data_IF_454848825547
#
_entry.id   IF_454848825547
#
_cell.length_a   1.000
_cell.length_b   1.000
_cell.length_c   1.000
_cell.angle_alpha   90.00
_cell.angle_beta   90.00
_cell.angle_gamma   90.00
#
_symmetry.space_group_name_H-M   'P 1'
#
loop_
_entity.id
_entity.type
_entity.pdbx_description
1 polymer ?
#
# COMPACT_ATOMS: atom_id res chain seq x y z
N UNK A 1 -14.82 -8.31 0.70
CA UNK A 1 -15.40 -9.32 -0.64
C UNK A 1 -16.60 -8.89 -1.51
N UNK A 2 -17.20 -8.19 -1.05
CA UNK A 2 -18.83 -7.23 -2.01
C UNK A 2 -17.88 -6.25 -3.23
N UNK A 3 -16.46 -6.25 -3.14
CA UNK A 3 -15.87 -5.45 -3.88
C UNK A 3 -15.33 -6.05 -5.34
N UNK A 4 -15.34 -7.59 -4.79
CA UNK A 4 -15.07 -8.44 -5.69
C UNK A 4 -16.27 -8.36 -7.34
N UNK A 5 -17.64 -8.53 -6.81
CA UNK A 5 -18.31 -8.55 -7.14
C UNK A 5 -19.16 -7.88 -8.11
N UNK A 6 -18.56 -6.32 -7.78
CA UNK A 6 -18.97 -5.04 -8.36
C UNK A 6 -17.74 -4.99 -9.29
N UNK A 7 -16.49 -5.31 -9.36
CA UNK A 7 -15.73 -5.78 -9.95
C UNK A 7 -15.74 -6.13 -11.53
N UNK A 8 -16.77 -7.92 -11.36
CA UNK A 8 -17.40 -8.73 -12.07
C UNK A 8 -18.31 -8.30 -12.64
N UNK A 9 -18.88 -6.95 -12.31
CA UNK A 9 -20.18 -6.53 -12.82
C UNK A 9 -20.01 -5.60 -13.36
N UNK A 10 -18.61 -5.15 -13.70
CA UNK A 10 -18.07 -3.84 -14.12
C UNK A 10 -17.57 -4.34 -15.35
N UNK A 11 -16.89 -4.81 -15.26
CA UNK A 11 -16.45 -6.12 -16.38
C UNK A 11 -17.81 -6.56 -17.53
N UNK A 12 -18.76 -7.12 -17.18
CA UNK A 12 -19.74 -7.94 -17.55
C UNK A 12 -20.71 -6.36 -18.75
N UNK A 13 -20.45 -5.41 -17.96
CA UNK A 13 -20.87 -3.64 -18.59
C UNK A 13 -20.12 -4.08 -18.99
N UNK A 14 -18.95 -3.71 -19.60
CA UNK A 14 -18.00 -3.28 -20.66
C UNK A 14 -17.56 -2.12 -20.31
N UNK A 15 -17.63 -1.16 -19.14
CA UNK A 15 -17.02 -0.28 -18.58
C UNK A 15 -15.38 0.41 -18.60
N UNK A 16 -15.22 1.32 -18.63
CA UNK A 16 -14.00 1.52 -18.69
C UNK A 16 -13.78 2.48 -17.45
N UNK A 17 -13.03 1.38 -16.06
CA UNK A 17 -13.21 1.70 -15.25
C UNK A 17 -11.69 1.08 -14.28
N UNK A 18 -11.11 2.02 -13.47
CA UNK A 18 -9.76 1.35 -12.76
C UNK A 18 -10.21 1.26 -11.31
N UNK A 19 -10.23 0.30 -10.79
CA UNK A 19 -10.17 -0.33 -9.52
C UNK A 19 -8.73 -0.06 -8.62
N UNK A 20 -9.10 0.46 -7.53
CA UNK A 20 -7.88 0.59 -6.43
C UNK A 20 -7.94 0.01 -5.28
N UNK A 21 -7.21 -1.27 -4.89
CA UNK A 21 -7.20 -2.15 -3.89
C UNK A 21 -6.08 -1.86 -2.91
N UNK A 22 -6.69 -1.43 -1.69
CA UNK A 22 -5.77 -0.82 -1.22
C UNK A 22 -5.58 -1.83 0.03
N UNK A 23 -4.41 -2.62 -0.29
CA UNK A 23 -3.83 -3.94 0.71
C UNK A 23 -3.13 -3.74 1.78
N UNK A 24 -2.81 -3.32 2.78
CA UNK A 24 -2.81 -3.01 4.41
C UNK A 24 -2.37 -4.56 4.93
N UNK A 25 -2.30 -5.40 4.68
CA UNK A 25 -2.12 -7.07 5.38
C UNK A 25 -2.77 -7.55 6.52
N UNK A 26 -3.92 -6.39 6.84
CA UNK A 26 -5.01 -6.44 7.97
C UNK A 26 -6.11 -5.53 7.61
N UNK A 27 -6.82 -5.79 8.56
CA UNK A 27 -8.00 -4.89 8.88
C UNK A 27 -7.87 -3.94 9.93
N UNK A 28 -7.02 -3.07 9.60
CA UNK A 28 -6.00 -2.00 10.25
C UNK A 28 -7.43 -1.06 11.24
N UNK A 29 -8.40 -0.45 11.06
CA UNK A 29 -9.84 0.29 11.37
C UNK A 29 -9.56 -1.04 12.60
N UNK A 30 -10.40 -2.23 12.66
CA UNK A 30 -10.94 -3.02 14.03
C UNK A 30 -9.98 -3.46 14.70
N UNK A 31 -8.73 -3.13 14.53
CA UNK A 31 -7.41 -3.56 15.74
C UNK A 31 -6.17 -4.48 15.05
N UNK A 32 -6.76 -5.01 13.52
CA UNK A 32 -5.08 -5.18 13.02
C UNK A 32 -5.38 -6.69 12.70
N UNK A 33 -6.69 -7.35 12.90
CA UNK A 33 -6.84 -8.68 11.73
C UNK A 33 -6.54 -8.85 10.88
N UNK A 34 -5.99 -10.38 10.54
CA UNK A 34 -6.20 -10.72 9.35
C UNK A 34 -7.18 -10.91 8.80
N UNK A 35 -7.20 -10.57 7.15
CA UNK A 35 -8.52 -10.83 6.25
C UNK A 35 -8.48 -12.16 6.03
N UNK A 36 -9.73 -13.13 5.93
CA UNK A 36 -9.49 -14.02 5.65
C UNK A 36 -9.36 -15.78 6.76
N UNK A 37 -9.81 -16.27 6.81
CA UNK A 37 -10.02 -17.65 7.91
C UNK A 37 -8.16 -18.18 7.72
N UNK A 38 -7.42 -18.14 7.27
CA UNK A 38 -6.28 -18.90 7.44
C UNK A 38 -5.70 -17.50 8.52
N UNK A 39 -4.54 -18.51 8.97
CA UNK A 39 -3.64 -17.51 9.91
C UNK A 39 -2.44 -16.37 9.43
N UNK A 40 -2.21 -16.84 7.93
CA UNK A 40 -1.43 -15.55 7.27
C UNK A 40 -2.50 -13.99 6.01
N UNK A 41 -4.00 -14.52 6.12
CA UNK A 41 -4.70 -13.60 5.73
C UNK A 41 -4.63 -13.93 4.49
N UNK A 42 -5.63 -13.62 3.41
CA UNK A 42 -5.60 -13.43 2.24
C UNK A 42 -4.90 -12.95 1.25
N UNK A 43 -3.70 -13.02 0.83
CA UNK A 43 -2.54 -12.03 -0.04
C UNK A 43 -2.80 -11.85 -1.28
N UNK A 44 -1.88 -10.88 -1.51
CA UNK A 44 -2.22 -10.07 -2.85
C UNK A 44 -2.54 -11.04 -4.26
N UNK A 45 -1.23 -12.33 -3.99
CA UNK A 45 -1.02 -13.07 -5.40
C UNK A 45 -2.50 -13.78 -4.98
N UNK A 46 -3.31 -14.24 -3.99
CA UNK A 46 -4.42 -14.75 -4.25
C UNK A 46 -5.82 -13.98 -5.01
N UNK A 47 -5.47 -12.47 -4.27
CA UNK A 47 -6.35 -11.34 -4.93
C UNK A 47 -5.73 -11.24 -6.29
N UNK A 48 -4.73 -11.21 -7.05
CA UNK A 48 -4.47 -11.05 -7.98
C UNK A 48 -4.97 -12.02 -8.98
N UNK A 49 -5.05 -13.43 -8.33
CA UNK A 49 -5.77 -14.50 -9.62
C UNK A 49 -7.04 -14.89 -9.50
N UNK A 50 -7.44 -14.26 -8.40
CA UNK A 50 -8.97 -14.15 -8.65
C UNK A 50 -9.54 -13.26 -9.77
N UNK A 51 -9.01 -11.88 -9.62
CA UNK A 51 -8.99 -10.70 -10.29
C UNK A 51 -8.66 -11.10 -11.44
N UNK A 52 -7.60 -12.00 -12.15
CA UNK A 52 -7.25 -12.71 -13.49
C UNK A 52 -8.35 -13.47 -13.87
N UNK A 53 -8.66 -14.72 -13.21
CA UNK A 53 -9.89 -14.84 -13.25
C UNK A 53 -11.46 -14.58 -13.89
N UNK A 54 -11.61 -13.03 -13.02
CA UNK A 54 -12.41 -12.24 -13.43
C UNK A 54 -12.09 -11.83 -14.80
N UNK A 55 -11.66 -11.82 -15.28
CA UNK A 55 -11.16 -11.10 -16.73
C UNK A 55 -10.82 -9.31 -16.52
N UNK A 56 -10.44 -9.08 -15.46
CA UNK A 56 -9.37 -8.14 -15.19
C UNK A 56 -8.25 -7.74 -16.27
N UNK A 57 -8.65 -6.91 -17.48
CA UNK A 57 -7.85 -6.29 -18.69
C UNK A 57 -6.52 -6.25 -17.99
N UNK A 58 -6.08 -5.35 -17.44
CA UNK A 58 -4.35 -4.95 -16.98
C UNK A 58 -4.83 -4.95 -15.25
N UNK A 59 -3.70 -5.93 -14.50
CA UNK A 59 -3.33 -5.52 -13.21
C UNK A 59 -2.28 -5.43 -12.86
N UNK A 60 -1.85 -4.66 -11.97
CA UNK A 60 -0.80 -3.71 -11.80
C UNK A 60 -0.59 -4.54 -9.80
N UNK A 61 0.81 -4.52 -9.32
CA UNK A 61 0.93 -4.35 -8.02
C UNK A 61 1.83 -2.89 -7.64
N UNK A 62 1.69 -2.02 -6.82
CA UNK A 62 2.52 -1.18 -6.55
C UNK A 62 2.52 -1.24 -5.27
N UNK A 63 3.68 -1.26 -4.54
CA UNK A 63 4.44 -1.67 -3.62
C UNK A 63 5.36 -0.67 -3.00
N UNK A 64 5.77 -0.36 -1.62
CA UNK A 64 6.94 -0.12 -0.86
C UNK A 64 8.25 -1.41 -0.94
N UNK A 65 8.18 -2.19 -1.58
CA UNK A 65 8.32 -3.52 -1.50
C UNK A 65 9.02 -4.36 -2.16
N UNK A 66 9.02 -3.98 -3.66
CA UNK A 66 8.96 -4.51 -5.14
C UNK A 66 9.61 -5.89 -4.92
N UNK A 67 10.62 -5.78 -4.57
CA UNK A 67 11.24 -6.70 -4.39
C UNK A 67 11.27 -8.35 -3.70
N UNK A 68 9.77 -8.33 -2.61
CA UNK A 68 9.27 -9.40 -2.14
C UNK A 68 8.47 -10.05 -3.49
N UNK A 69 8.17 -9.50 -4.78
CA UNK A 69 7.81 -10.04 -5.63
C UNK A 69 8.47 -10.51 -6.58
N UNK A 70 9.96 -10.41 -6.27
CA UNK A 70 11.08 -10.35 -7.57
C UNK A 70 11.69 -11.96 -7.28
N UNK A 71 11.64 -13.02 -8.38
CA UNK A 71 12.75 -13.65 -7.84
C UNK A 71 12.12 -15.50 -7.79
N UNK A 72 10.76 -15.62 -7.93
CA UNK A 72 10.35 -16.84 -7.64
C UNK A 72 9.55 -17.64 -8.98
N UNK A 73 9.67 -17.61 -9.69
CA UNK A 73 9.20 -18.23 -10.73
C UNK A 73 8.88 -20.08 -10.49
N UNK A 74 8.58 -20.19 -9.12
CA UNK A 74 8.24 -21.62 -8.73
C UNK A 74 7.24 -22.51 -9.22
N UNK A 75 7.09 -23.00 -10.01
CA UNK A 75 5.48 -24.12 -10.28
C UNK A 75 5.13 -24.11 -9.03
N UNK A 76 4.15 -24.02 -8.69
CA UNK A 76 2.86 -23.95 -7.90
C UNK A 76 3.11 -25.91 -7.57
N UNK A 77 3.81 -26.44 -6.92
CA UNK A 77 3.37 -27.71 -6.51
C UNK A 77 2.26 -27.50 -5.46
N UNK A 78 1.18 -28.63 -6.27
CA UNK A 78 0.12 -28.82 -5.37
C UNK A 78 0.41 -28.91 -3.56
N UNK A 79 1.27 -30.01 -3.34
CA UNK A 79 1.23 -30.68 -2.21
C UNK A 79 2.17 -29.26 -1.11
N UNK A 80 2.92 -27.58 -1.60
CA UNK A 80 3.48 -27.20 -1.05
C UNK A 80 2.41 -26.14 -0.58
N UNK A 81 1.41 -25.68 -1.46
CA UNK A 81 0.18 -25.19 -1.10
C UNK A 81 -0.73 -25.67 -0.04
N UNK A 82 -1.00 -26.60 -0.13
CA UNK A 82 -1.38 -27.87 1.48
C UNK A 82 -0.98 -27.32 2.24
N UNK A 83 0.44 -27.82 2.31
CA UNK A 83 1.77 -27.23 3.58
C UNK A 83 1.67 -26.00 4.51
N UNK A 84 1.10 -25.25 3.80
CA UNK A 84 1.03 -23.62 4.19
C UNK A 84 2.16 -23.13 3.59
N UNK A 85 3.19 -23.71 3.04
CA UNK A 85 4.45 -22.64 2.83
C UNK A 85 4.05 -21.15 2.84
N UNK A 86 5.13 -20.30 3.20
CA UNK A 86 4.68 -18.83 3.28
C UNK A 86 5.37 -18.07 1.80
N UNK A 87 6.84 -19.28 1.46
CA UNK A 87 6.93 -18.32 0.30
C UNK A 87 6.11 -18.61 -0.98
N UNK A 88 5.03 -19.12 -1.14
CA UNK A 88 4.05 -19.44 -2.27
C UNK A 88 3.45 -18.29 -2.22
N UNK A 89 3.18 -17.15 -0.74
CA UNK A 89 1.81 -16.18 -1.05
C UNK A 89 2.11 -14.86 -2.10
N UNK A 90 3.46 -15.11 -2.38
CA UNK A 90 4.04 -14.22 -3.62
C UNK A 90 3.76 -14.37 -4.66
N UNK A 91 3.37 -15.64 -4.67
CA UNK A 91 3.36 -15.90 -6.81
C UNK A 91 2.49 -15.07 -7.51
N UNK A 92 2.82 -14.02 -8.15
CA UNK A 92 1.73 -13.65 -9.19
C UNK A 92 1.13 -14.01 -10.51
N UNK A 93 0.48 -13.68 -10.65
CA UNK A 93 0.02 -14.06 -12.17
C UNK A 93 0.48 -13.63 -12.90
N UNK A 94 1.13 -14.46 -14.50
CA UNK A 94 2.03 -14.56 -15.27
C UNK A 94 0.73 -12.80 -16.06
N UNK A 95 2.13 -11.37 -16.76
CA UNK A 95 1.69 -10.84 -16.81
C UNK A 95 1.31 -9.63 -16.12
N UNK A 96 1.41 -9.87 -14.54
CA UNK A 96 0.97 -8.81 -13.76
C UNK A 96 2.56 -8.04 -13.33
N UNK A 97 2.68 -6.73 -13.38
CA UNK A 97 3.75 -5.79 -13.53
C UNK A 97 3.69 -5.21 -11.66
N UNK A 98 5.13 -5.27 -11.97
CA UNK A 98 4.80 -4.72 -10.29
C UNK A 98 6.15 -3.33 -9.97
N UNK A 99 5.54 -2.40 -9.65
CA UNK A 99 5.82 -1.07 -9.38
C UNK A 99 6.35 -0.59 -7.69
N UNK A 100 7.73 0.25 -7.88
CA UNK A 100 7.99 0.78 -6.86
C UNK A 100 6.37 1.99 -6.05
N UNK A 101 6.48 2.36 -5.06
CA UNK A 101 5.11 2.95 -4.75
C UNK A 101 5.67 4.30 -5.40
N UNK A 102 6.59 4.74 -5.57
CA UNK A 102 6.86 6.27 -6.32
C UNK A 102 6.76 6.33 -7.64
N UNK A 103 5.82 5.52 -8.09
CA UNK A 103 5.58 5.38 -10.02
C UNK A 103 3.90 5.65 -9.98
N UNK A 104 3.44 5.42 -8.49
CA UNK A 104 1.93 5.03 -8.42
C UNK A 104 1.50 6.40 -9.03
N UNK A 105 1.38 7.71 -9.41
CA UNK A 105 1.33 8.55 -10.39
C UNK A 105 1.20 8.28 -11.72
N UNK A 106 2.62 7.95 -12.07
CA UNK A 106 2.37 7.85 -13.67
C UNK A 106 1.74 6.06 -13.79
N UNK A 107 1.72 5.54 -13.37
CA UNK A 107 0.68 3.78 -13.32
C UNK A 107 -0.75 4.35 -13.30
N UNK A 108 -0.88 4.93 -12.62
CA UNK A 108 -2.53 5.91 -12.39
C UNK A 108 -3.24 6.25 -13.37
N UNK A 109 -2.31 6.83 -13.74
CA UNK A 109 -2.48 8.18 -15.49
C UNK A 109 -2.46 7.15 -16.40
N UNK A 110 -1.26 6.14 -16.77
CA UNK A 110 -1.59 4.35 -17.88
C UNK A 110 -2.79 3.84 -17.11
N UNK A 111 -2.87 3.76 -16.25
CA UNK A 111 -4.26 2.34 -16.23
C UNK A 111 -5.59 3.21 -16.38
N UNK A 112 -5.65 4.78 -16.59
CA UNK A 112 -6.55 5.26 -16.98
C UNK A 112 -7.12 4.96 -18.40
N UNK A 113 -5.68 5.13 -19.16
CA UNK A 113 -5.71 5.03 -20.83
C UNK A 113 -6.23 4.03 -20.98
N UNK A 114 -6.15 2.82 -20.80
CA UNK A 114 -7.12 1.25 -21.11
C UNK A 114 -8.12 1.75 -20.89
N UNK A 115 -8.74 1.11 -22.20
CA UNK A 115 -9.32 0.61 -22.36
C UNK A 115 -10.36 -0.59 -21.54
N UNK A 116 -11.36 -0.42 -20.81
CA UNK A 116 -12.09 -2.10 -19.78
C UNK A 116 -11.06 -1.83 -18.72
N UNK A 117 -12.25 -2.72 -17.96
CA UNK A 117 -11.76 -3.05 -16.68
C UNK A 117 -10.13 -2.91 -16.08
N UNK A 118 -9.72 -2.27 -15.42
CA UNK A 118 -8.36 -2.25 -14.84
C UNK A 118 -7.85 -2.79 -13.61
N UNK A 119 -7.56 -3.06 -12.62
CA UNK A 119 -6.77 -2.63 -11.09
C UNK A 119 -5.61 -2.63 -10.96
N UNK A 120 -5.67 -1.46 -10.10
CA UNK A 120 -4.00 -1.69 -9.43
C UNK A 120 -4.16 -1.90 -7.82
N UNK A 121 -3.31 -2.91 -7.49
CA UNK A 121 -2.97 -3.33 -5.93
C UNK A 121 -2.14 -2.59 -5.46
N UNK A 122 -2.23 -1.48 -4.84
CA UNK A 122 -1.61 -0.82 -3.31
C UNK A 122 -1.23 -1.88 -2.27
N UNK A 123 -0.44 -2.45 -2.35
CA UNK A 123 0.62 -2.94 -1.28
C UNK A 123 0.87 -2.11 -0.58
N UNK A 124 0.61 -2.00 0.59
CA UNK A 124 1.72 -1.30 1.50
C UNK A 124 1.02 -1.32 2.95
N UNK A 125 1.40 -1.60 4.43
CA UNK A 125 1.15 -1.99 5.54
C UNK A 125 0.80 -0.54 5.57
N UNK A 126 -0.33 -0.15 6.42
CA UNK A 126 -1.00 0.56 7.11
C UNK A 126 -0.23 1.79 8.25
N UNK A 127 -0.42 2.92 8.04
CA UNK A 127 0.50 3.66 8.84
C UNK A 127 0.48 3.09 10.76
N UNK A 128 -0.75 3.11 10.79
CA UNK A 128 -1.49 2.71 12.12
C UNK A 128 -0.82 1.19 12.42
N UNK A 129 -0.81 0.56 11.74
CA UNK A 129 -0.62 -1.06 11.68
C UNK A 129 1.03 -0.88 12.12
N UNK A 130 1.85 -0.05 10.94
CA UNK A 130 3.30 -0.02 11.77
C UNK A 130 3.50 0.45 12.77
N UNK A 131 2.97 1.72 13.45
CA UNK A 131 2.83 2.24 14.42
C UNK A 131 2.65 1.20 15.97
N UNK A 132 1.40 0.05 15.60
CA UNK A 132 1.15 -0.78 16.79
C UNK A 132 2.54 -2.02 16.37
N UNK A 133 3.08 -2.38 15.41
CA UNK A 133 3.69 -3.24 15.41
C UNK A 133 5.14 -2.73 15.71
N UNK A 134 5.36 -1.74 15.75
CA UNK A 134 6.58 -1.11 16.60
C UNK A 134 6.56 -1.12 17.88
N UNK A 135 5.47 -0.37 18.30
CA UNK A 135 5.29 -0.59 19.90
C UNK A 135 5.15 -1.78 20.32
N UNK A 136 4.78 -2.96 19.57
CA UNK A 136 4.66 -4.15 19.92
C UNK A 136 6.40 -5.00 19.76
N UNK A 137 7.33 -4.34 19.27
CA UNK A 137 8.31 -4.86 19.30
C UNK A 137 8.80 -5.76 17.89
N UNK A 138 7.40 -6.12 16.78
CA UNK A 138 7.10 -6.88 16.04
C UNK A 138 7.60 -5.86 14.74
N UNK A 139 8.45 -4.60 14.63
CA UNK A 139 8.90 -4.26 13.38
C UNK A 139 9.79 -3.14 14.44
N UNK A 140 10.90 -3.09 13.53
CA UNK A 140 12.01 -2.18 13.82
C UNK A 140 11.84 -0.66 13.84
N UNK A 141 12.35 0.15 14.31
CA UNK A 141 11.86 1.35 14.54
C UNK A 141 13.32 2.10 14.24
N UNK A 142 12.97 2.92 13.10
CA UNK A 142 13.94 3.27 11.88
C UNK A 142 14.85 4.31 13.08
N UNK A 143 16.31 4.23 13.08
CA UNK A 143 17.26 4.74 13.63
C UNK A 143 17.04 6.55 13.24
N UNK A 144 16.68 7.38 12.22
CA UNK A 144 17.01 8.31 11.82
C UNK A 144 15.18 8.45 12.19
N UNK A 145 15.69 10.07 12.41
CA UNK A 145 14.17 11.49 12.64
C UNK A 145 14.17 12.16 11.78
N UNK A 146 13.19 12.81 10.84
CA UNK A 146 13.04 14.05 10.82
C UNK A 146 12.34 14.98 11.49
N UNK A 147 12.72 16.12 11.48
CA UNK A 147 12.52 17.10 12.14
C UNK A 147 12.29 18.40 11.04
N UNK A 148 11.18 19.03 11.44
CA UNK A 148 11.60 20.89 10.97
C UNK A 148 12.58 21.76 12.09
N UNK A 149 13.08 22.51 11.63
CA UNK A 149 13.91 23.56 12.53
C UNK A 149 12.97 24.17 12.94
N UNK A 150 12.53 24.86 13.84
CA UNK A 150 11.70 25.97 14.31
C UNK A 150 12.47 27.18 14.04
N UNK A 151 13.86 27.60 14.31
CA UNK A 151 14.23 28.78 14.02
C UNK A 151 14.52 29.10 12.70
N UNK A 152 14.52 28.10 12.06
CA UNK A 152 14.65 28.40 10.80
C UNK A 152 13.12 28.19 9.72
N UNK A 153 12.51 27.65 10.35
CA UNK A 153 10.85 27.69 9.47
C UNK A 153 10.39 29.15 9.27
N UNK A 154 10.12 29.25 8.00
CA UNK A 154 8.95 30.25 7.67
C UNK A 154 7.70 30.58 8.37
N UNK A 155 7.31 29.06 8.23
CA UNK A 155 5.43 29.13 8.58
C UNK A 155 4.62 29.28 7.21
N UNK A 156 5.02 29.31 5.64
CA UNK A 156 5.19 29.29 4.42
C UNK A 156 3.81 28.10 4.51
N UNK A 157 3.76 26.93 4.79
CA UNK A 157 3.16 25.82 4.80
C UNK A 157 3.49 24.73 3.66
N UNK A 158 4.65 25.42 2.75
CA UNK A 158 4.95 24.08 1.62
C UNK A 158 5.39 22.78 2.00
N UNK A 159 5.78 22.45 3.60
CA UNK A 159 5.77 21.10 3.81
C UNK A 159 4.42 20.84 4.09
N UNK A 160 3.65 20.96 4.22
CA UNK A 160 1.95 20.58 4.51
C UNK A 160 1.68 19.89 2.77
N UNK A 161 1.71 21.57 2.03
CA UNK A 161 0.96 20.92 0.53
C UNK A 161 1.97 19.78 -0.20
N UNK A 162 3.32 20.01 0.08
CA UNK A 162 4.30 19.03 -0.75
C UNK A 162 4.23 17.60 -0.07
N UNK A 163 4.02 17.30 1.42
CA UNK A 163 3.87 15.93 2.05
C UNK A 163 2.45 15.53 1.95
N UNK A 164 1.19 16.38 2.15
CA UNK A 164 0.47 15.64 2.95
C UNK A 164 0.12 15.06 4.10
N UNK A 165 0.80 15.74 4.97
CA UNK A 165 1.27 14.62 5.55
C UNK A 165 0.68 14.75 7.40
N UNK A 166 -0.19 14.15 8.17
CA UNK A 166 -1.23 13.97 8.98
C UNK A 166 0.00 14.67 10.24
N UNK A 167 1.07 14.45 10.41
CA UNK A 167 2.28 14.71 10.84
C UNK A 167 2.42 15.99 11.46
N UNK A 168 2.78 16.76 10.14
CA UNK A 168 2.96 17.97 10.08
C UNK A 168 1.98 19.34 10.64
N UNK A 169 2.36 19.88 11.87
CA UNK A 169 1.33 20.17 12.65
C UNK A 169 1.67 21.63 12.97
N UNK A 170 1.07 22.60 12.89
CA UNK A 170 1.59 24.12 13.13
C UNK A 170 1.92 24.42 14.80
N UNK A 171 3.16 25.09 15.36
CA UNK A 171 3.16 25.93 16.43
C UNK A 171 3.55 27.19 16.50
N UNK A 172 2.67 27.50 18.21
CA UNK A 172 3.02 28.81 17.99
C UNK A 172 4.24 29.36 18.84
N UNK A 173 4.42 30.18 18.15
CA UNK A 173 6.41 30.66 18.64
C UNK A 173 6.42 32.50 19.15
N UNK A 174 7.48 32.87 20.15
CA UNK A 174 7.88 34.07 19.72
C UNK A 174 7.47 35.19 18.07
N UNK A 175 8.58 34.29 17.42
CA UNK A 175 8.17 34.71 15.71
C UNK A 175 7.20 34.34 14.85
N UNK A 176 6.00 33.67 15.33
CA UNK A 176 5.00 33.75 14.62
C UNK A 176 4.79 32.26 14.74
N UNK A 177 3.43 31.93 13.62
CA UNK A 177 3.18 30.56 13.30
C UNK A 177 4.32 29.73 12.42
N UNK A 178 4.78 28.98 12.81
CA UNK A 178 5.59 27.69 12.49
C UNK A 178 5.25 26.23 12.28
N UNK A 179 5.78 25.46 11.95
CA UNK A 179 5.47 24.16 11.78
C UNK A 179 6.86 22.81 12.40
N UNK A 180 6.15 21.99 12.80
CA UNK A 180 6.78 20.87 13.49
C UNK A 180 6.50 19.60 13.11
N UNK A 181 7.27 18.71 13.29
CA UNK A 181 6.42 17.10 13.08
C UNK A 181 6.33 16.73 14.13
N UNK A 182 5.38 16.23 14.41
CA UNK A 182 4.65 15.29 15.70
C UNK A 182 5.57 13.86 15.64
N UNK A 183 6.13 13.73 16.19
CA UNK A 183 6.93 12.22 16.15
C UNK A 183 6.32 10.75 16.98
N UNK A 184 5.28 11.22 17.19
CA UNK A 184 4.29 10.10 18.11
C UNK A 184 3.44 9.88 17.03
N UNK A 185 3.02 10.81 15.28
CA UNK A 185 2.02 10.71 14.40
C UNK A 185 2.97 10.59 13.15
N UNK A 186 4.06 10.63 13.20
CA UNK A 186 4.85 10.11 12.31
C UNK A 186 4.97 9.06 11.85
N UNK A 187 5.21 8.40 10.35
CA UNK A 187 4.77 7.51 9.87
C UNK A 187 6.76 6.68 9.83
N UNK A 188 7.66 7.91 9.48
CA UNK A 188 8.97 7.39 9.62
C UNK A 188 9.16 6.45 8.26
N UNK A 189 8.21 6.71 7.33
CA UNK A 189 8.75 6.59 5.84
C UNK A 189 9.25 6.86 5.15
N UNK A 190 9.68 8.44 5.71
CA UNK A 190 10.27 9.33 4.80
C UNK A 190 9.80 9.63 3.33
N UNK A 191 8.93 9.82 3.06
CA UNK A 191 8.34 10.55 1.72
C UNK A 191 7.88 11.67 1.67
N UNK A 192 8.81 12.68 2.65
CA UNK A 192 8.45 13.77 3.04
C UNK A 192 9.85 14.60 2.81
N UNK A 193 11.09 13.71 2.55
CA UNK A 193 12.13 14.38 2.31
C UNK A 193 13.26 14.00 1.44
#
# INVERSE_FOLDING_TARGET
HSGLLAIRQSIAAGVNITYKILYNDAVAMTGGQQVGERPEGHSVAQIAHSLRAEGVVKLVVVTDEPEKYHGRTHRLDSSAVRAGHPELINDLPPGVEVFHRDELDRIQRELREVKGCTVLIYDQTCATEKRRRRKRGKLATPDKTVIINELVCEGCGDCSVKSNCLSVEPVETEFGRKRRINQSTCNKDYSCV
#
